data_IF_401637643191
#
_entry.id   IF_401637643191
#
_cell.length_a   1.000
_cell.length_b   1.000
_cell.length_c   1.000
_cell.angle_alpha   90.00
_cell.angle_beta   90.00
_cell.angle_gamma   90.00
#
_symmetry.space_group_name_H-M   'P 1'
#
loop_
_entity.id
_entity.type
_entity.pdbx_description
1 polymer ?
#
# COMPACT_ATOMS: atom_id res chain seq x y z
N UNK A 1 -0.18 0.51 31.34
CA UNK A 1 -1.12 1.86 31.12
C UNK A 1 -1.45 2.06 29.78
N UNK A 2 -0.01 2.38 28.77
CA UNK A 2 -0.03 2.93 27.57
C UNK A 2 -0.68 1.80 26.83
N UNK A 3 -0.19 0.90 26.48
CA UNK A 3 -0.52 -0.47 25.71
C UNK A 3 -2.02 -0.83 25.70
N UNK A 4 -2.88 -0.78 27.19
CA UNK A 4 -4.32 -1.31 27.52
C UNK A 4 -5.20 0.44 26.45
N UNK A 5 -4.49 1.57 26.82
CA UNK A 5 -5.05 2.76 26.15
C UNK A 5 -4.93 2.80 24.69
N UNK A 6 -4.05 1.93 24.03
CA UNK A 6 -3.92 2.20 22.74
C UNK A 6 -4.96 0.72 22.45
N UNK A 7 -5.17 -0.31 23.02
CA UNK A 7 -5.72 -1.45 22.55
C UNK A 7 -7.31 -0.85 22.58
N UNK A 8 -7.53 -0.01 23.64
CA UNK A 8 -9.34 0.39 24.05
C UNK A 8 -9.66 1.54 22.82
N UNK A 9 -8.72 2.12 22.25
CA UNK A 9 -9.05 3.25 21.40
C UNK A 9 -8.92 2.82 19.89
N UNK A 10 -8.35 1.39 19.84
CA UNK A 10 -8.52 0.93 18.33
C UNK A 10 -9.88 0.12 18.54
N UNK A 11 -10.38 -0.67 19.62
CA UNK A 11 -11.74 -1.52 19.63
C UNK A 11 -12.60 -0.05 19.85
N UNK A 12 -12.67 1.18 20.25
CA UNK A 12 -13.71 2.00 19.95
C UNK A 12 -13.46 2.73 19.03
N UNK A 13 -12.03 3.05 18.13
CA UNK A 13 -12.51 3.46 16.67
C UNK A 13 -13.30 2.43 15.73
N UNK A 14 -13.34 0.94 16.16
CA UNK A 14 -13.63 -0.14 15.09
C UNK A 14 -15.09 0.32 15.16
N UNK A 15 -15.56 0.02 16.89
CA UNK A 15 -16.82 0.00 16.98
C UNK A 15 -17.81 1.21 16.44
N UNK A 16 -17.19 2.23 17.06
CA UNK A 16 -18.07 3.91 16.62
C UNK A 16 -17.82 4.13 14.83
N UNK A 17 -16.84 3.76 14.48
CA UNK A 17 -16.75 3.86 12.70
C UNK A 17 -17.58 2.96 11.60
N UNK A 18 -17.94 1.14 12.46
CA UNK A 18 -18.10 0.65 11.54
C UNK A 18 -18.98 -0.59 12.31
N UNK A 19 -18.85 -0.65 13.64
CA UNK A 19 -19.89 -1.83 14.21
C UNK A 19 -21.27 -1.55 14.46
N UNK A 20 -21.44 -0.02 15.01
CA UNK A 20 -22.28 0.47 15.26
C UNK A 20 -23.52 1.36 13.90
N UNK A 21 -22.91 2.04 13.36
CA UNK A 21 -23.04 3.00 11.95
C UNK A 21 -23.67 1.89 10.93
N UNK A 22 -22.74 1.17 10.51
CA UNK A 22 -22.98 0.72 9.43
C UNK A 22 -24.37 0.18 9.33
N UNK A 23 -24.41 -1.12 10.40
CA UNK A 23 -25.67 -1.74 10.40
C UNK A 23 -27.20 -0.96 10.31
N UNK A 24 -27.05 0.28 10.93
CA UNK A 24 -27.90 1.61 10.68
C UNK A 24 -28.28 2.25 9.56
N UNK A 25 -26.85 1.99 8.27
CA UNK A 25 -27.02 2.78 7.26
C UNK A 25 -27.95 1.68 6.23
N UNK A 26 -28.07 0.30 6.57
CA UNK A 26 -28.70 -0.88 5.87
C UNK A 26 -30.35 -0.22 5.38
N UNK A 27 -30.50 -0.58 4.28
CA UNK A 27 -31.95 -0.52 3.89
C UNK A 27 -32.62 -1.45 3.72
N UNK A 28 -34.16 -1.49 3.70
CA UNK A 28 -34.89 -2.59 3.75
C UNK A 28 -34.23 -3.70 3.26
N UNK A 29 -33.79 -4.01 2.53
CA UNK A 29 -33.05 -4.96 1.77
C UNK A 29 -31.58 -5.41 2.22
N UNK A 30 -31.31 -5.02 3.39
CA UNK A 30 -29.89 -5.06 3.88
C UNK A 30 -28.65 -4.26 3.60
N UNK A 31 -28.63 -3.59 2.34
CA UNK A 31 -28.14 -3.33 1.70
C UNK A 31 -27.41 -2.26 1.97
N UNK A 32 -26.32 -1.37 1.83
CA UNK A 32 -25.37 -0.42 2.40
C UNK A 32 -24.82 0.01 1.22
N UNK A 33 -25.59 1.65 0.88
CA UNK A 33 -24.72 2.30 -0.37
C UNK A 33 -24.16 3.70 0.71
N UNK A 34 -23.02 3.52 -0.37
CA UNK A 34 -22.04 4.52 -0.52
C UNK A 34 -22.06 5.33 -1.58
N UNK A 35 -21.77 6.90 -0.87
CA UNK A 35 -21.97 7.86 -1.92
C UNK A 35 -19.81 7.83 -2.61
N UNK A 36 -19.95 8.07 -3.80
CA UNK A 36 -18.46 8.26 -4.27
C UNK A 36 -18.05 9.44 -5.02
N UNK A 37 -17.44 10.52 -4.11
CA UNK A 37 -17.01 11.49 -4.49
C UNK A 37 -15.86 11.37 -5.33
N UNK A 38 -15.85 12.00 -7.11
CA UNK A 38 -14.80 11.84 -8.01
C UNK A 38 -13.95 12.92 -7.83
N UNK A 39 -14.12 14.25 -6.74
CA UNK A 39 -13.31 15.57 -6.67
C UNK A 39 -12.65 15.37 -4.99
N UNK A 40 -13.31 14.82 -4.31
CA UNK A 40 -12.95 14.67 -2.99
C UNK A 40 -11.38 14.85 -2.40
N UNK A 41 -10.30 14.25 -3.37
CA UNK A 41 -8.95 14.19 -3.05
C UNK A 41 -8.04 15.26 -4.35
N UNK A 42 -7.23 15.40 -3.69
CA UNK A 42 -5.49 16.41 -4.56
C UNK A 42 -5.39 15.14 -5.47
N UNK A 43 -5.39 14.28 -5.54
CA UNK A 43 -4.79 13.28 -6.03
C UNK A 43 -5.61 12.66 -7.22
N UNK A 44 -6.82 12.84 -7.56
CA UNK A 44 -8.08 12.38 -8.53
C UNK A 44 -8.56 11.20 -8.23
N UNK A 45 -8.14 10.53 -6.62
CA UNK A 45 -8.87 9.52 -6.26
C UNK A 45 -10.00 9.54 -5.77
N UNK A 46 -10.62 8.58 -5.96
CA UNK A 46 -12.01 8.69 -5.51
C UNK A 46 -11.77 8.69 -3.45
N UNK A 47 -12.82 9.13 -3.47
CA UNK A 47 -13.26 8.99 -2.10
C UNK A 47 -14.81 8.69 -1.69
N UNK A 48 -15.31 7.94 -0.59
CA UNK A 48 -16.53 7.21 -0.23
C UNK A 48 -16.73 7.89 1.36
N UNK A 49 -18.14 7.98 1.27
CA UNK A 49 -18.72 8.78 2.33
C UNK A 49 -19.92 8.18 2.61
N UNK A 50 -20.68 8.08 3.97
CA UNK A 50 -22.18 7.71 4.09
C UNK A 50 -22.34 6.65 3.66
N UNK A 51 -21.79 5.12 4.35
CA UNK A 51 -20.62 5.19 4.83
C UNK A 51 -19.06 5.15 4.19
N UNK A 52 -17.96 5.26 5.18
CA UNK A 52 -16.91 5.21 4.06
C UNK A 52 -16.45 3.76 4.43
N UNK A 53 -16.94 3.15 2.88
CA UNK A 53 -16.36 1.93 2.74
C UNK A 53 -14.77 1.68 2.33
N UNK A 54 -13.72 2.77 2.12
CA UNK A 54 -12.66 2.46 1.37
C UNK A 54 -11.73 2.21 2.54
N UNK A 55 -12.20 2.77 4.03
CA UNK A 55 -11.27 2.41 5.33
C UNK A 55 -11.35 1.53 6.06
N UNK A 56 -12.51 0.29 5.69
CA UNK A 56 -12.54 -0.60 6.48
C UNK A 56 -11.26 -1.33 7.01
N UNK A 57 -10.60 -2.03 8.12
CA UNK A 57 -9.06 -2.46 8.08
C UNK A 57 -9.01 -3.86 7.25
N UNK A 58 -8.10 -3.93 6.78
CA UNK A 58 -7.62 -5.25 6.30
C UNK A 58 -6.35 -6.23 6.53
N UNK A 59 -5.87 -5.23 8.06
CA UNK A 59 -4.59 -5.98 8.58
C UNK A 59 -4.93 -6.60 9.77
N UNK A 60 -5.71 -6.53 9.97
CA UNK A 60 -6.42 -7.12 11.52
C UNK A 60 -7.19 -8.17 12.09
N UNK A 61 -7.09 -9.15 12.40
CA UNK A 61 -8.01 -9.99 12.66
C UNK A 61 -9.74 -9.30 12.66
N UNK A 62 -10.16 -8.48 13.67
CA UNK A 62 -10.92 -7.69 13.88
C UNK A 62 -11.89 -6.93 12.69
N UNK A 63 -10.65 -6.35 12.00
CA UNK A 63 -10.97 -5.88 10.35
C UNK A 63 -11.03 -6.85 9.51
N UNK A 64 -10.71 -8.03 9.30
CA UNK A 64 -11.14 -9.00 8.66
C UNK A 64 -12.60 -9.39 8.78
N UNK A 65 -12.58 -9.76 10.08
CA UNK A 65 -14.02 -10.01 10.72
C UNK A 65 -15.10 -9.06 10.24
N UNK A 66 -14.68 -7.65 10.81
CA UNK A 66 -15.81 -6.56 9.98
C UNK A 66 -16.03 -6.96 8.45
N UNK A 67 -15.52 -7.10 7.98
CA UNK A 67 -15.15 -7.43 6.34
C UNK A 67 -16.29 -8.75 5.70
N UNK A 68 -16.74 -9.78 6.75
CA UNK A 68 -16.87 -11.16 6.40
C UNK A 68 -18.43 -10.65 6.58
N UNK A 69 -18.79 -9.59 7.02
CA UNK A 69 -20.60 -9.07 7.42
C UNK A 69 -20.79 -8.53 6.33
N UNK A 70 -19.68 -8.09 5.30
CA UNK A 70 -20.20 -7.78 3.95
C UNK A 70 -20.36 -8.58 2.78
N UNK A 71 -21.61 -9.19 2.51
CA UNK A 71 -21.91 -10.39 1.68
C UNK A 71 -22.54 -10.12 -0.13
N UNK A 72 -22.61 -11.02 -0.56
CA UNK A 72 -23.20 -10.88 -1.77
C UNK A 72 -24.88 -11.12 -1.99
N UNK A 73 -25.96 -10.21 -2.23
CA UNK A 73 -27.22 -11.13 -2.17
C UNK A 73 -27.27 -12.54 -2.70
N UNK A 74 -28.29 -13.05 -2.87
CA UNK A 74 -28.40 -14.17 -2.56
C UNK A 74 -28.22 -14.76 -4.55
N UNK A 75 -27.66 -15.66 -4.81
CA UNK A 75 -27.45 -15.90 -5.65
C UNK A 75 -26.14 -14.88 -6.70
N UNK A 76 -25.57 -14.12 -6.27
CA UNK A 76 -24.48 -13.22 -6.70
C UNK A 76 -23.12 -13.72 -6.01
N UNK A 77 -22.21 -13.19 -6.35
CA UNK A 77 -20.48 -13.57 -5.81
C UNK A 77 -20.20 -12.10 -5.55
N UNK A 78 -19.02 -11.38 -4.81
CA UNK A 78 -18.37 -10.38 -4.55
C UNK A 78 -17.28 -10.73 -5.42
N UNK A 79 -16.44 -10.06 -6.51
CA UNK A 79 -15.47 -10.25 -7.05
C UNK A 79 -14.61 -8.85 -7.03
N UNK A 80 -13.56 -8.96 -6.61
CA UNK A 80 -12.77 -7.78 -6.54
C UNK A 80 -11.12 -8.50 -7.42
N UNK A 81 -11.20 -7.47 -8.21
CA UNK A 81 -10.30 -6.87 -9.06
C UNK A 81 -9.17 -5.72 -8.51
N UNK A 82 -7.84 -6.26 -8.89
CA UNK A 82 -7.06 -5.01 -8.53
C UNK A 82 -5.75 -4.93 -9.50
N UNK A 83 -5.24 -3.91 -9.63
CA UNK A 83 -4.37 -3.97 -11.17
C UNK A 83 -2.89 -4.54 -9.84
N UNK A 84 -2.08 -4.98 -10.60
CA UNK A 84 -0.98 -5.25 -10.05
C UNK A 84 0.38 -4.35 -9.78
N UNK A 85 0.71 -3.69 -8.63
CA UNK A 85 1.31 -2.74 -8.95
C UNK A 85 1.83 -1.32 -9.36
N UNK A 86 0.43 -1.33 -10.29
CA UNK A 86 0.05 -0.12 -10.91
C UNK A 86 0.46 0.86 -10.89
N UNK A 87 1.05 1.72 -9.50
CA UNK A 87 1.79 2.54 -9.08
C UNK A 87 3.44 2.59 -9.76
N UNK A 88 3.41 1.59 -9.63
CA UNK A 88 5.47 1.03 -10.14
C UNK A 88 5.25 1.05 -11.62
N UNK A 89 4.37 0.64 -12.19
CA UNK A 89 4.12 0.55 -13.69
C UNK A 89 3.98 1.93 -14.32
N UNK A 90 3.34 2.64 -13.55
CA UNK A 90 3.34 4.17 -14.04
C UNK A 90 4.57 5.07 -13.63
N UNK A 91 5.21 4.66 -12.47
CA UNK A 91 6.62 4.86 -12.55
C UNK A 91 7.77 4.92 -13.54
N UNK A 92 7.64 3.39 -13.75
CA UNK A 92 8.39 2.25 -15.24
C UNK A 92 8.23 3.34 -16.54
N UNK A 93 6.82 3.86 -16.44
CA UNK A 93 6.32 4.32 -18.16
C UNK A 93 6.72 5.76 -18.00
N UNK A 94 6.92 6.27 -16.80
CA UNK A 94 6.93 8.08 -16.84
C UNK A 94 8.48 8.37 -16.69
N UNK A 95 9.31 7.10 -15.74
CA UNK A 95 10.73 7.23 -16.30
C UNK A 95 11.30 7.10 -16.52
N UNK A 96 10.85 6.06 -17.99
CA UNK A 96 11.63 5.51 -18.65
C UNK A 96 13.38 5.04 -18.49
N UNK A 97 12.93 4.12 -17.02
CA UNK A 97 14.02 3.39 -16.69
C UNK A 97 14.14 2.27 -17.05
N UNK A 98 14.94 1.78 -17.68
CA UNK A 98 15.23 0.40 -18.44
C UNK A 98 14.85 -0.86 -17.70
N UNK A 99 15.07 -1.20 -16.61
CA UNK A 99 16.00 -2.18 -15.76
C UNK A 99 14.29 -2.42 -15.24
N UNK A 100 13.75 -1.10 -15.23
CA UNK A 100 11.96 -1.05 -14.52
C UNK A 100 11.00 -1.97 -15.66
N UNK A 101 11.07 -0.99 -16.89
CA UNK A 101 10.53 -1.29 -17.92
C UNK A 101 10.73 -2.81 -18.21
N UNK A 102 12.24 -3.27 -18.36
CA UNK A 102 12.52 -4.80 -19.02
C UNK A 102 11.62 -5.64 -18.22
N UNK A 103 11.83 -5.52 -16.64
CA UNK A 103 11.27 -6.72 -15.33
C UNK A 103 9.71 -6.48 -15.63
N UNK A 104 9.01 -5.57 -16.05
CA UNK A 104 7.96 -5.48 -16.08
C UNK A 104 7.03 -6.71 -17.40
N UNK A 105 8.15 -6.15 -18.80
CA UNK A 105 7.85 -6.86 -19.90
C UNK A 105 7.94 -8.36 -19.46
N UNK A 106 8.87 -8.84 -18.56
CA UNK A 106 9.84 -10.17 -18.47
C UNK A 106 8.43 -10.76 -17.59
N UNK A 107 7.51 -9.54 -17.01
CA UNK A 107 6.57 -10.57 -16.51
C UNK A 107 7.51 -10.71 -14.48
N UNK A 108 8.52 -10.34 -14.54
CA UNK A 108 9.47 -10.08 -12.99
C UNK A 108 8.46 -9.68 -11.58
N UNK A 109 8.73 -10.18 -10.51
CA UNK A 109 8.26 -9.24 -9.25
C UNK A 109 9.58 -8.35 -8.86
N UNK A 110 9.07 -7.23 -8.99
CA UNK A 110 9.97 -6.10 -8.65
C UNK A 110 9.99 -6.16 -7.66
N UNK A 111 9.29 -6.58 -6.61
CA UNK A 111 9.85 -6.65 -4.74
C UNK A 111 10.69 -7.44 -4.79
N UNK A 112 11.00 -8.63 -5.40
CA UNK A 112 11.93 -9.63 -5.16
C UNK A 112 13.23 -9.06 -5.75
N UNK A 113 12.99 -8.40 -7.08
CA UNK A 113 14.28 -8.01 -7.59
C UNK A 113 14.98 -6.77 -7.45
N UNK A 114 13.94 -5.83 -6.35
CA UNK A 114 14.72 -4.86 -5.33
C UNK A 114 14.93 -5.56 -3.96
N UNK A 115 14.46 -6.58 -3.56
CA UNK A 115 15.17 -7.30 -2.56
C UNK A 115 16.72 -8.11 -2.92
N UNK A 116 16.85 -8.62 -3.94
CA UNK A 116 17.95 -9.33 -4.40
C UNK A 116 18.95 -8.22 -4.30
N UNK A 117 18.88 -6.58 -5.00
CA UNK A 117 19.68 -5.69 -4.97
C UNK A 117 19.95 -5.02 -3.41
N UNK A 118 19.06 -4.99 -2.61
CA UNK A 118 19.27 -4.46 -1.15
C UNK A 118 20.08 -5.43 -0.50
N UNK A 119 19.87 -6.55 -0.56
CA UNK A 119 20.25 -7.61 0.27
C UNK A 119 21.41 -8.08 -0.25
N UNK A 120 22.26 -8.21 -1.48
CA UNK A 120 22.96 -8.53 -2.53
C UNK A 120 22.70 -9.82 -2.70
N UNK A 121 21.98 -10.22 -2.78
CA UNK A 121 21.41 -11.93 -3.20
C UNK A 121 21.82 -11.76 -5.08
N UNK A 122 22.61 -13.13 -5.26
CA UNK A 122 22.20 -13.67 -6.80
C UNK A 122 20.52 -14.04 -6.97
N UNK A 123 20.34 -14.47 -8.05
CA UNK A 123 19.54 -14.79 -8.90
C UNK A 123 19.33 -16.64 -8.02
N UNK A 124 20.19 -17.26 -7.70
CA UNK A 124 20.26 -18.75 -6.93
C UNK A 124 19.84 -18.84 -5.64
N UNK A 125 19.72 -17.49 -4.62
CA UNK A 125 19.29 -17.10 -3.65
C UNK A 125 17.60 -17.14 -3.62
N UNK A 126 17.30 -17.75 -2.35
CA UNK A 126 15.97 -17.47 -2.00
C UNK A 126 15.59 -16.33 -1.35
N UNK A 127 14.47 -15.87 -1.64
CA UNK A 127 13.88 -14.38 -1.33
C UNK A 127 13.26 -14.86 -0.10
N UNK A 128 13.41 -14.11 1.41
CA UNK A 128 12.23 -14.83 2.39
C UNK A 128 11.45 -13.62 2.34
N UNK A 129 10.36 -14.03 3.09
CA UNK A 129 9.03 -13.38 3.19
C UNK A 129 9.08 -12.00 3.48
N UNK A 130 10.11 -11.94 4.67
CA UNK A 130 10.42 -10.94 5.45
C UNK A 130 11.10 -9.28 4.54
N UNK A 131 12.14 -10.45 3.44
CA UNK A 131 13.19 -9.37 2.70
C UNK A 131 12.19 -8.72 1.46
N UNK A 132 11.13 -9.48 0.91
CA UNK A 132 9.91 -9.42 -0.04
C UNK A 132 9.30 -8.02 0.73
N UNK A 133 9.06 -7.77 1.82
CA UNK A 133 8.15 -7.38 2.54
C UNK A 133 8.78 -6.02 2.49
N UNK A 134 10.42 -5.84 3.58
CA UNK A 134 11.04 -4.88 3.19
C UNK A 134 11.14 -4.47 1.69
N UNK A 135 11.36 -4.87 0.69
CA UNK A 135 11.72 -4.38 -0.63
C UNK A 135 10.38 -3.49 -0.80
N UNK A 136 9.19 -4.04 -0.82
CA UNK A 136 7.81 -3.52 -1.38
C UNK A 136 7.44 -2.46 -0.33
N UNK A 137 8.21 -2.39 0.68
CA UNK A 137 8.23 -1.09 1.43
C UNK A 137 8.94 0.08 1.34
N UNK A 138 10.25 -0.38 0.65
CA UNK A 138 10.97 0.41 0.06
C UNK A 138 10.60 0.77 -1.58
N UNK A 139 10.39 0.08 -2.42
CA UNK A 139 9.29 0.59 -3.42
C UNK A 139 8.18 1.67 -3.40
N UNK A 140 7.75 1.62 -2.71
CA UNK A 140 6.48 2.32 -1.99
C UNK A 140 6.81 3.74 -1.25
N UNK A 141 8.15 3.66 -0.66
CA UNK A 141 9.02 4.32 -0.06
C UNK A 141 8.99 5.84 -0.72
N UNK A 142 9.66 5.23 -1.61
CA UNK A 142 10.52 6.00 -2.81
C UNK A 142 9.61 6.68 -3.50
N UNK A 143 8.82 5.76 -4.32
CA UNK A 143 7.77 6.41 -5.35
C UNK A 143 6.68 7.88 -4.13
N UNK A 144 6.84 7.50 -3.17
CA UNK A 144 6.31 8.89 -2.35
C UNK A 144 7.00 9.45 -1.58
N UNK A 145 8.28 9.80 -1.83
CA UNK A 145 9.52 10.74 -1.57
C UNK A 145 9.60 10.58 -0.21
N UNK A 146 9.33 9.64 0.26
CA UNK A 146 9.81 9.11 1.87
C UNK A 146 11.16 8.92 2.28
N UNK A 147 11.70 10.11 3.22
CA UNK A 147 13.10 10.38 3.70
C UNK A 147 13.43 9.45 4.40
N UNK A 148 15.06 8.79 4.55
CA UNK A 148 15.52 7.83 5.15
C UNK A 148 15.28 7.70 6.85
N UNK A 149 15.08 9.01 7.36
CA UNK A 149 14.13 9.27 8.35
C UNK A 149 12.92 8.56 8.57
N UNK A 150 12.22 8.86 7.75
CA UNK A 150 11.06 7.75 7.81
C UNK A 150 10.55 6.73 7.16
N UNK A 151 11.82 6.39 6.65
CA UNK A 151 12.00 4.71 6.23
C UNK A 151 12.34 4.08 7.34
N UNK A 152 13.39 4.55 8.54
CA UNK A 152 13.50 3.72 9.24
C UNK A 152 12.90 3.86 10.61
N UNK A 153 12.13 4.41 10.65
CA UNK A 153 10.44 4.37 11.80
C UNK A 153 9.83 2.95 11.11
N UNK A 154 9.71 3.04 9.95
CA UNK A 154 8.44 2.46 9.30
C UNK A 154 9.13 1.14 9.43
N UNK A 155 10.64 0.84 9.11
CA UNK A 155 11.39 -0.63 8.97
C UNK A 155 11.87 -0.72 10.26
N UNK A 156 11.45 -0.29 11.06
CA UNK A 156 12.39 -0.39 12.43
C UNK A 156 14.20 -0.47 12.55
N UNK A 157 14.70 0.37 11.71
CA UNK A 157 16.39 -0.04 11.37
C UNK A 157 17.19 1.16 11.43
N UNK A 158 18.18 1.53 11.26
CA UNK A 158 18.93 2.35 11.38
C UNK A 158 18.44 3.74 10.47
N UNK A 159 19.12 4.72 10.72
CA UNK A 159 18.88 5.92 9.54
C UNK A 159 19.64 5.94 8.64
N UNK A 160 21.23 5.36 9.31
CA UNK A 160 22.04 4.61 7.93
C UNK A 160 21.51 3.93 7.05
N UNK A 161 21.00 2.60 7.82
CA UNK A 161 20.94 1.53 6.99
C UNK A 161 19.69 2.03 5.66
N UNK A 162 18.71 2.36 6.42
CA UNK A 162 17.58 3.42 5.26
C UNK A 162 18.19 4.23 4.37
N UNK A 163 18.99 5.30 4.46
CA UNK A 163 19.60 5.54 3.73
C UNK A 163 20.61 4.84 2.48
N UNK A 164 21.36 3.74 2.72
CA UNK A 164 21.75 2.79 2.06
C UNK A 164 21.15 1.98 1.04
N UNK A 165 19.42 1.55 1.71
CA UNK A 165 18.39 1.05 0.97
C UNK A 165 18.30 2.45 -0.49
N UNK A 166 17.82 3.54 0.22
CA UNK A 166 17.38 4.28 -1.33
C UNK A 166 18.53 4.60 -2.05
N UNK A 167 20.23 4.55 -1.27
CA UNK A 167 21.07 4.64 -2.48
C UNK A 167 20.87 3.70 -3.50
N UNK A 168 20.83 2.03 -2.82
CA UNK A 168 20.94 1.05 -3.44
C UNK A 168 20.04 1.25 -4.46
N UNK A 169 18.56 1.14 -4.19
CA UNK A 169 17.69 1.45 -5.07
C UNK A 169 17.82 2.70 -6.44
N UNK A 170 18.22 3.57 -6.40
CA UNK A 170 18.77 4.95 -7.06
C UNK A 170 19.82 4.15 -8.17
N UNK A 171 21.47 3.47 -7.68
CA UNK A 171 22.28 2.74 -8.48
C UNK A 171 21.08 1.45 -9.10
N UNK A 172 20.32 0.71 -9.03
CA UNK A 172 19.76 0.40 -9.60
C UNK A 172 18.43 1.10 -10.56
N UNK A 173 17.72 1.87 -10.22
CA UNK A 173 17.21 2.75 -11.16
C UNK A 173 17.06 4.32 -11.00
N UNK A 174 18.54 4.51 -12.20
CA UNK A 174 19.28 5.66 -11.99
C UNK A 174 18.09 6.74 -12.85
N UNK A 175 16.92 6.20 -13.59
CA UNK A 175 16.54 6.82 -14.33
C UNK A 175 14.74 7.13 -13.60
N UNK A 176 14.75 6.61 -12.81
CA UNK A 176 13.51 6.83 -11.33
C UNK A 176 14.31 8.16 -10.82
N UNK A 177 15.23 8.37 -10.14
CA UNK A 177 16.22 8.93 -9.44
C UNK A 177 16.12 10.64 -10.03
N UNK A 178 16.00 10.65 -11.23
CA UNK A 178 16.09 11.47 -11.95
C UNK A 178 15.15 12.51 -12.31
N UNK A 179 13.65 11.19 -12.57
CA UNK A 179 12.63 11.75 -13.37
C UNK A 179 11.80 12.31 -11.29
N UNK A 180 12.01 11.41 -10.51
CA UNK A 180 11.47 12.36 -9.31
C UNK A 180 12.22 13.44 -8.87
N UNK A 181 13.72 13.52 -9.20
CA UNK A 181 14.16 15.41 -9.12
C UNK A 181 13.48 15.99 -9.85
N UNK A 182 13.33 15.61 -11.31
CA UNK A 182 12.43 16.75 -12.02
C UNK A 182 10.89 17.34 -11.68
N UNK A 183 10.36 16.15 -11.01
CA UNK A 183 8.94 16.57 -10.64
C UNK A 183 8.77 17.22 -8.99
N UNK A 184 9.83 17.05 -8.55
CA UNK A 184 9.68 17.63 -7.06
C UNK A 184 10.74 18.85 -6.82
N UNK A 185 10.88 19.51 -8.20
CA UNK A 185 11.56 20.62 -8.54
C UNK A 185 10.19 21.78 -8.61
N UNK A 186 10.63 23.10 -7.87
CA UNK A 186 9.55 24.22 -7.28
C UNK A 186 9.15 24.66 -8.96
#
# INVERSE_FOLDING_TARGET
VGKKLLEYRAYKKLLSTYIEPIPKLADKEDRIHTTFNQNGTSTGRLSSANPNLQNIPVRTDDGIRIRTGFVAKGGHSLISFDYSQIELRVLAELSKDRHLVQAYQDNQDLHDLTARKIFFKTEEDEISRHERSIAKVINFSILYGKTPFGLSKELGITVQEASQYIRTYFEEYPRVRKFLETVTEP
#
